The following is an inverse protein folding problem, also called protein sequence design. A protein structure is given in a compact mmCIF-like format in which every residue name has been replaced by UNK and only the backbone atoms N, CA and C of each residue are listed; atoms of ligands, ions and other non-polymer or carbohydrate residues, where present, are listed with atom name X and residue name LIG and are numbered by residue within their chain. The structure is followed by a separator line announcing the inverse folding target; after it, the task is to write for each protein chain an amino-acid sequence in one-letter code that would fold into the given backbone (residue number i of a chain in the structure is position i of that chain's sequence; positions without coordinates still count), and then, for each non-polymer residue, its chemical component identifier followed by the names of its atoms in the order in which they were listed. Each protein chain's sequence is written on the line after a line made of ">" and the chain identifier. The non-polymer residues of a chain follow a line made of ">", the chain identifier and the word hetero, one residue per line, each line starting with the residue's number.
data_IF_161995013811
#
_entry.id   IF_161995013811
#
_cell.length_a   1.000
_cell.length_b   1.000
_cell.length_c   1.000
_cell.angle_alpha   90.00
_cell.angle_beta   90.00
_cell.angle_gamma   90.00
#
_symmetry.space_group_name_H-M   'P 1'
#
loop_
_entity.id
_entity.type
_entity.pdbx_description
1 polymer ?
#
# COMPACT_ATOMS: atom_id res chain seq x y z
N UNK A 1 28.66 33.92 59.92
CA UNK A 1 28.66 33.49 58.78
C UNK A 1 28.17 32.66 57.60
N UNK A 2 27.08 32.53 57.66
CA UNK A 2 26.35 31.51 56.94
C UNK A 2 26.17 31.51 55.07
N UNK A 3 26.86 30.93 54.57
CA UNK A 3 27.09 30.77 53.36
C UNK A 3 25.76 29.94 52.56
N UNK A 4 25.25 30.69 51.57
CA UNK A 4 23.68 30.16 50.77
C UNK A 4 24.59 29.58 49.83
N UNK A 5 24.59 28.28 48.91
CA UNK A 5 24.82 27.67 48.28
C UNK A 5 23.73 27.78 47.53
N UNK A 6 23.14 28.24 46.38
CA UNK A 6 22.75 28.27 45.44
C UNK A 6 22.86 27.25 44.31
N UNK A 7 22.34 25.90 44.60
CA UNK A 7 21.97 25.52 43.12
C UNK A 7 21.07 25.79 42.39
N UNK A 8 21.67 26.06 40.73
CA UNK A 8 20.81 26.11 39.98
C UNK A 8 20.67 25.06 39.02
N UNK A 9 19.61 24.56 39.28
CA UNK A 9 19.36 23.61 38.53
C UNK A 9 19.14 23.97 36.88
N UNK A 10 19.68 22.63 36.33
CA UNK A 10 19.57 23.00 34.85
C UNK A 10 18.44 22.52 34.38
N UNK A 11 17.51 23.10 34.25
CA UNK A 11 16.18 22.16 33.39
C UNK A 11 16.29 22.10 31.97
N UNK A 12 17.11 20.81 31.45
CA UNK A 12 17.42 20.35 30.31
C UNK A 12 16.24 20.58 29.76
N UNK A 13 15.07 21.00 28.99
CA UNK A 13 14.06 20.77 28.08
C UNK A 13 13.88 19.39 27.07
N UNK A 14 13.00 18.00 27.67
CA UNK A 14 12.78 17.52 26.92
C UNK A 14 11.96 17.73 25.66
N UNK A 15 11.67 18.80 24.80
CA UNK A 15 11.09 19.40 23.86
C UNK A 15 11.31 18.59 22.45
N UNK A 16 12.44 17.73 22.47
CA UNK A 16 13.20 16.87 21.03
C UNK A 16 12.02 15.64 20.98
N UNK A 17 11.60 14.68 21.90
CA UNK A 17 10.97 13.84 21.53
C UNK A 17 9.59 13.82 21.19
N UNK A 18 8.77 14.31 21.66
CA UNK A 18 7.39 14.73 21.04
C UNK A 18 7.15 15.06 19.78
N UNK A 19 8.08 15.75 19.21
CA UNK A 19 7.78 16.22 17.80
C UNK A 19 8.33 15.55 16.93
N UNK A 20 9.15 14.86 17.00
CA UNK A 20 9.78 13.13 16.00
C UNK A 20 8.38 12.05 16.33
N UNK A 21 8.06 12.16 17.39
CA UNK A 21 7.20 10.76 17.54
C UNK A 21 5.74 11.60 16.72
N UNK A 22 5.17 12.41 16.89
CA UNK A 22 4.26 13.39 16.47
C UNK A 22 4.23 12.81 14.91
N UNK A 23 5.73 13.37 14.10
CA UNK A 23 5.53 13.13 12.84
C UNK A 23 5.97 12.09 12.40
N UNK A 24 6.38 11.44 13.07
CA UNK A 24 6.32 9.66 12.57
C UNK A 24 5.23 8.74 12.39
N UNK A 25 3.74 9.32 13.85
CA UNK A 25 2.25 9.00 13.65
C UNK A 25 2.13 9.62 12.34
N UNK A 26 2.14 11.07 12.02
CA UNK A 26 1.30 11.36 10.86
C UNK A 26 2.21 10.78 9.71
N UNK A 27 3.09 10.54 9.31
CA UNK A 27 3.84 9.23 7.81
C UNK A 27 2.76 8.04 8.40
N UNK A 28 3.00 7.36 8.78
CA UNK A 28 2.45 5.92 9.77
C UNK A 28 0.58 6.18 9.48
N UNK A 29 0.23 6.83 9.56
CA UNK A 29 -1.57 7.27 9.28
C UNK A 29 -1.38 7.94 7.26
N UNK A 30 -0.40 8.41 7.32
CA UNK A 30 -0.15 8.76 5.56
C UNK A 30 -0.37 7.54 4.37
N UNK A 31 0.38 6.60 5.48
CA UNK A 31 1.01 5.42 4.64
C UNK A 31 -0.05 4.45 4.95
N UNK A 32 -0.71 4.31 6.11
CA UNK A 32 -2.08 3.43 6.05
C UNK A 32 -2.95 3.70 5.53
N UNK A 33 -3.25 5.06 5.06
CA UNK A 33 -4.42 5.79 4.24
C UNK A 33 -4.19 5.29 2.67
N UNK A 34 -2.74 5.56 2.14
CA UNK A 34 -3.01 5.28 0.75
C UNK A 34 -2.27 3.74 0.25
N UNK A 35 -1.83 2.95 1.39
CA UNK A 35 -2.39 1.28 1.28
C UNK A 35 -3.43 0.77 0.93
N UNK A 36 -4.76 1.41 2.31
CA UNK A 36 -6.38 1.52 1.76
C UNK A 36 -7.05 1.89 0.80
N UNK A 37 -5.91 3.20 0.01
CA UNK A 37 -6.68 3.75 -1.59
C UNK A 37 -6.12 2.95 -2.18
N UNK A 38 -5.34 2.31 -2.54
CA UNK A 38 -4.12 1.59 -3.10
C UNK A 38 -5.64 0.18 -3.52
N UNK A 39 -5.47 -0.98 -1.89
CA UNK A 39 -6.04 -1.70 -1.82
C UNK A 39 -7.47 -1.49 -3.17
N UNK A 40 -8.88 -1.00 -2.57
CA UNK A 40 -9.37 -0.55 -3.17
C UNK A 40 -9.30 -0.05 -4.56
N UNK A 41 -8.15 0.20 -5.08
CA UNK A 41 -8.16 -0.05 -6.59
C UNK A 41 -8.20 -1.38 -7.19
N UNK A 42 -6.86 -1.86 -6.72
CA UNK A 42 -6.53 -3.64 -6.73
C UNK A 42 -8.17 -4.09 -6.79
N UNK A 43 -8.56 -3.91 -5.58
CA UNK A 43 -10.01 -5.09 -5.88
C UNK A 43 -10.74 -4.78 -6.89
N UNK A 44 -10.77 -3.45 -7.37
CA UNK A 44 -11.76 -2.87 -8.93
C UNK A 44 -11.23 -3.22 -9.80
N UNK A 45 -9.76 -2.88 -10.27
CA UNK A 45 -9.25 -3.14 -11.60
C UNK A 45 -9.14 -5.33 -11.49
N UNK A 46 -8.98 -6.05 -10.36
CA UNK A 46 -8.95 -7.25 -10.63
C UNK A 46 -10.44 -8.00 -10.62
N UNK A 47 -11.22 -7.01 -10.32
CA UNK A 47 -12.46 -7.46 -10.88
C UNK A 47 -12.97 -7.49 -12.26
N UNK A 48 -12.43 -5.80 -12.74
CA UNK A 48 -12.56 -5.62 -14.04
C UNK A 48 -11.60 -6.98 -14.97
N UNK A 49 -10.63 -7.44 -14.74
CA UNK A 49 -9.55 -8.05 -14.88
C UNK A 49 -10.22 -9.57 -15.49
N UNK A 50 -11.16 -10.18 -14.53
CA UNK A 50 -11.90 -11.12 -14.31
C UNK A 50 -13.09 -11.27 -15.54
N UNK A 51 -13.52 -9.85 -15.67
CA UNK A 51 -14.78 -9.70 -16.37
C UNK A 51 -14.03 -9.29 -18.21
N UNK A 52 -13.00 -8.90 -18.23
CA UNK A 52 -12.58 -8.30 -19.36
C UNK A 52 -11.56 -8.84 -20.05
N UNK A 53 -10.56 -9.58 -19.13
CA UNK A 53 -9.34 -10.49 -19.62
C UNK A 53 -9.92 -11.05 -20.53
N UNK A 54 -8.76 -10.92 -21.71
CA UNK A 54 -9.07 -12.50 -22.92
C UNK A 54 -8.31 -13.48 -22.07
N UNK A 55 -7.02 -13.24 -22.10
CA UNK A 55 -6.39 -14.63 -21.37
C UNK A 55 -6.59 -14.99 -20.13
N UNK A 56 -6.53 -16.44 -20.11
CA UNK A 56 -6.71 -17.17 -18.38
C UNK A 56 -5.77 -16.58 -17.54
N UNK A 57 -4.55 -16.20 -17.84
CA UNK A 57 -3.42 -15.57 -16.80
C UNK A 57 -3.90 -13.91 -16.44
N UNK A 58 -4.76 -13.66 -17.19
CA UNK A 58 -4.90 -11.85 -17.02
C UNK A 58 -6.31 -12.22 -15.80
N UNK A 59 -6.93 -12.87 -16.23
CA UNK A 59 -8.42 -13.48 -15.28
C UNK A 59 -7.72 -14.03 -14.09
N UNK A 60 -6.91 -15.24 -14.28
CA UNK A 60 -6.30 -15.61 -12.89
C UNK A 60 -6.20 -14.79 -12.04
N UNK A 61 -5.09 -14.07 -12.67
CA UNK A 61 -4.47 -12.97 -11.89
C UNK A 61 -5.25 -11.45 -10.90
N UNK A 62 -6.14 -11.08 -12.15
CA UNK A 62 -7.56 -10.94 -11.24
C UNK A 62 -8.31 -11.25 -10.12
N UNK A 63 -8.58 -12.43 -10.47
CA UNK A 63 -9.20 -13.16 -8.67
C UNK A 63 -8.12 -13.06 -7.70
N UNK A 64 -6.73 -13.11 -8.02
CA UNK A 64 -5.43 -13.51 -6.70
C UNK A 64 -5.65 -12.29 -6.30
N UNK A 65 -5.78 -10.70 -6.73
CA UNK A 65 -5.56 -9.28 -6.43
C UNK A 65 -7.15 -9.17 -5.84
N UNK A 66 -8.05 -9.60 -6.48
CA UNK A 66 -9.12 -9.22 -5.46
C UNK A 66 -9.07 -9.86 -3.64
N UNK A 67 -8.76 -11.07 -4.14
CA UNK A 67 -8.51 -12.13 -2.31
C UNK A 67 -7.43 -11.23 -1.91
N UNK A 68 -6.31 -10.89 -2.24
CA UNK A 68 -5.12 -10.89 -1.67
C UNK A 68 -5.15 -9.20 -1.24
N UNK A 69 -5.54 -8.33 -2.31
CA UNK A 69 -6.19 -7.31 -1.71
C UNK A 69 -7.42 -6.36 -1.13
N UNK A 70 -8.39 -7.61 -1.35
CA UNK A 70 -9.52 -7.66 -0.09
C UNK A 70 -9.14 -8.07 1.48
N UNK A 71 -8.20 -9.13 1.59
CA UNK A 71 -7.85 -9.18 2.77
C UNK A 71 -6.76 -8.43 3.51
N UNK A 72 -6.36 -8.11 2.56
CA UNK A 72 -4.95 -6.56 3.27
C UNK A 72 -5.75 -5.30 3.64
N UNK A 73 -6.83 -5.04 2.57
CA UNK A 73 -7.70 -3.67 2.81
C UNK A 73 -8.18 -3.79 4.51
N UNK A 74 -8.54 -4.92 4.59
CA UNK A 74 -9.31 -5.51 6.21
C UNK A 74 -8.87 -5.41 7.37
N UNK A 75 -7.31 -5.42 7.22
CA UNK A 75 -6.39 -5.35 8.05
C UNK A 75 -5.63 -3.82 8.26
N UNK A 76 -5.29 -3.32 6.85
CA UNK A 76 -5.47 -1.84 6.76
C UNK A 76 -5.92 -0.99 7.52
N UNK A 77 -7.86 -1.20 6.56
CA UNK A 77 -8.71 -0.75 7.86
C UNK A 77 -8.81 -0.60 9.17
N UNK A 78 -8.26 -2.43 9.67
CA UNK A 78 -8.32 -2.28 11.31
C UNK A 78 -7.77 -1.20 12.23
N UNK A 79 -6.25 -1.32 11.33
CA UNK A 79 -5.04 -0.91 11.44
C UNK A 79 -5.21 0.51 11.68
N UNK A 80 -6.15 1.41 10.45
CA UNK A 80 -6.56 2.70 10.50
C UNK A 80 -7.26 3.13 11.64
N UNK A 81 -8.35 2.37 11.89
CA UNK A 81 -8.92 2.83 13.16
C UNK A 81 -8.29 2.85 14.47
N UNK A 82 -7.62 1.55 14.42
CA UNK A 82 -6.78 1.42 15.95
C UNK A 82 -5.59 2.86 16.06
N UNK A 83 -4.84 3.61 15.06
CA UNK A 83 -3.92 4.19 15.08
C UNK A 83 -5.69 5.92 14.85
N UNK A 84 -6.61 5.79 15.25
CA UNK A 84 -7.43 6.83 15.23
C UNK A 84 -7.81 7.63 13.39
N UNK A 85 -7.36 6.88 13.06
CA UNK A 85 -7.56 7.52 10.93
C UNK A 85 -8.76 6.78 10.60
N UNK A 86 -9.69 7.49 10.39
CA UNK A 86 -10.97 7.58 9.28
C UNK A 86 -10.34 6.64 7.97
N UNK A 87 -10.65 5.76 7.40
CA UNK A 87 -10.52 4.95 6.63
C UNK A 87 -11.12 5.35 5.31
N UNK A 88 -10.27 5.60 3.96
CA UNK A 88 -10.61 6.17 2.59
C UNK A 88 -11.86 4.74 2.37
N UNK A 89 -12.87 5.98 1.65
CA UNK A 89 -13.90 4.81 1.30
C UNK A 89 -13.76 4.67 0.10
N UNK A 90 -12.93 5.26 -0.61
CA UNK A 90 -12.77 4.83 -2.38
C UNK A 90 -11.50 5.22 -2.65
N UNK A 91 -11.06 4.70 -3.95
CA UNK A 91 -9.46 4.92 -4.96
C UNK A 91 -9.61 6.40 -4.92
N UNK A 92 -8.38 6.70 -4.79
CA UNK A 92 -8.22 8.31 -5.20
C UNK A 92 -8.09 8.05 -6.43
N UNK A 93 -8.02 10.28 -7.22
CA UNK A 93 -8.45 10.03 -8.50
C UNK A 93 -7.49 9.89 -9.42
N UNK A 94 -6.24 9.34 -9.02
CA UNK A 94 -5.03 8.88 -10.21
C UNK A 94 -5.65 7.50 -10.34
N UNK A 95 -5.97 6.58 -9.12
CA UNK A 95 -6.33 5.46 -9.18
C UNK A 95 -7.74 4.67 -10.17
N UNK A 96 -8.75 5.79 -9.46
CA UNK A 96 -10.02 5.80 -10.86
C UNK A 96 -9.45 6.42 -12.15
N UNK A 97 -9.10 6.82 -12.60
CA UNK A 97 -8.39 7.27 -13.85
C UNK A 97 -7.55 5.67 -14.24
N UNK A 98 -6.86 5.13 -13.71
CA UNK A 98 -6.33 3.67 -14.34
C UNK A 98 -7.49 2.65 -14.40
N UNK A 99 -8.62 3.22 -13.28
CA UNK A 99 -10.01 2.04 -13.60
C UNK A 99 -10.61 2.06 -14.97
N UNK A 100 -11.18 3.62 -15.30
CA UNK A 100 -11.69 4.34 -16.52
C UNK A 100 -11.31 4.38 -17.49
N UNK A 101 -9.56 4.18 -17.60
CA UNK A 101 -8.77 4.09 -18.75
C UNK A 101 -8.88 2.64 -18.99
N UNK A 102 -9.29 1.67 -18.49
CA UNK A 102 -8.37 0.25 -18.48
C UNK A 102 -10.48 -0.32 -19.05
N UNK A 103 -11.47 0.25 -18.70
CA UNK A 103 -12.90 -0.41 -18.58
C UNK A 103 -13.20 0.15 -20.18
N UNK A 104 -12.45 0.65 -20.88
CA UNK A 104 -12.64 0.99 -22.17
C UNK A 104 -12.00 0.21 -22.79
N UNK A 105 -11.56 -0.86 -22.79
CA UNK A 105 -10.68 -1.57 -23.13
C UNK A 105 -10.99 -2.99 -22.94
N UNK A 106 -10.80 -3.75 -24.51
CA UNK A 106 -11.02 -5.05 -24.88
C UNK A 106 -9.97 -5.90 -25.41
N UNK A 107 -10.04 -7.21 -24.93
CA UNK A 107 -9.47 -8.04 -26.05
C UNK A 107 -7.83 -7.91 -25.73
N UNK A 108 -7.25 -8.17 -26.47
CA UNK A 108 -5.33 -8.20 -26.75
C UNK A 108 -5.17 -7.00 -25.67
N UNK A 109 -5.67 -5.83 -26.07
CA UNK A 109 -5.56 -4.37 -25.49
C UNK A 109 -5.77 -4.49 -24.45
N UNK A 110 -6.83 -4.93 -23.74
CA UNK A 110 -6.83 -4.67 -22.22
C UNK A 110 -5.79 -5.73 -21.45
N UNK A 111 -5.90 -7.01 -21.58
CA UNK A 111 -4.83 -7.48 -21.17
C UNK A 111 -3.40 -6.60 -21.32
N UNK A 112 -3.00 -6.76 -22.23
CA UNK A 112 -1.42 -5.72 -22.00
C UNK A 112 -1.47 -4.22 -21.56
N UNK A 113 -2.61 -3.60 -21.80
CA UNK A 113 -2.76 -2.93 -20.72
C UNK A 113 -2.85 -2.22 -19.49
N UNK A 114 -3.46 -3.91 -18.71
CA UNK A 114 -3.46 -4.65 -17.86
C UNK A 114 -2.43 -5.07 -16.89
N UNK A 115 -1.36 -5.76 -18.00
CA UNK A 115 -0.18 -6.06 -17.50
C UNK A 115 0.56 -4.67 -17.36
N UNK A 116 0.68 -3.99 -17.93
CA UNK A 116 1.90 -2.53 -17.55
C UNK A 116 1.49 -2.17 -16.44
N UNK A 117 -0.07 -1.58 -16.24
CA UNK A 117 -0.45 -1.10 -15.20
C UNK A 117 -0.02 -1.87 -14.09
N UNK A 118 -0.19 -2.83 -13.52
CA UNK A 118 -0.45 -3.76 -12.76
C UNK A 118 1.17 -3.57 -12.50
N UNK A 119 2.04 -3.92 -13.27
CA UNK A 119 3.82 -3.69 -13.45
C UNK A 119 4.39 -2.39 -12.76
N UNK A 120 3.47 -1.39 -13.36
CA UNK A 120 4.37 0.01 -12.96
C UNK A 120 3.23 0.41 -11.60
N UNK A 121 2.15 -0.20 -10.74
CA UNK A 121 1.51 -0.17 -9.90
C UNK A 121 2.43 -1.02 -8.95
N UNK A 122 2.77 -2.02 -8.65
CA UNK A 122 3.30 -3.47 -8.13
C UNK A 122 4.80 -3.18 -7.97
N UNK A 123 5.28 -2.44 -8.65
CA UNK A 123 7.12 -1.69 -8.81
C UNK A 123 6.65 -0.19 -7.61
N UNK A 124 6.03 0.56 -7.75
CA UNK A 124 5.84 1.32 -6.73
C UNK A 124 5.41 1.04 -4.93
N UNK A 125 3.92 0.69 -5.21
CA UNK A 125 4.34 -0.32 -4.05
C UNK A 125 4.83 -1.09 -3.42
N UNK A 126 6.06 -2.04 -4.12
CA UNK A 126 7.08 -2.58 -3.27
C UNK A 126 7.95 -1.58 -3.13
N UNK A 127 8.62 -0.61 -3.62
CA UNK A 127 8.80 0.68 -3.33
C UNK A 127 8.61 1.21 -1.91
N UNK A 128 7.60 1.15 -2.08
CA UNK A 128 6.66 2.18 -0.88
C UNK A 128 6.85 1.39 0.39
N UNK A 129 6.23 0.35 0.28
CA UNK A 129 6.45 -0.63 1.61
C UNK A 129 7.70 -1.07 1.97
N UNK A 130 8.61 -0.96 1.50
CA UNK A 130 10.20 -1.48 1.59
C UNK A 130 10.47 -0.05 2.04
N UNK A 131 10.58 0.98 1.79
CA UNK A 131 11.01 2.80 2.67
C UNK A 131 10.17 1.95 3.97
N UNK A 132 8.79 1.93 4.22
CA UNK A 132 7.75 1.79 5.14
C UNK A 132 8.87 0.53 6.18
N UNK A 133 9.34 -0.17 5.88
CA UNK A 133 10.05 -1.29 6.34
C UNK A 133 10.95 -1.33 7.50
N UNK A 134 11.56 0.01 6.88
CA UNK A 134 12.46 0.59 7.58
C UNK A 134 12.38 1.51 8.47
N UNK A 135 11.07 1.37 9.10
CA UNK A 135 10.25 1.94 10.35
C UNK A 135 9.78 0.84 11.45
N UNK A 136 10.85 -0.18 11.83
CA UNK A 136 10.64 -1.05 12.43
C UNK A 136 9.66 -0.55 13.63
N UNK A 137 9.77 0.58 14.20
CA UNK A 137 8.92 1.14 15.85
C UNK A 137 7.86 1.52 15.61
N UNK A 138 7.53 1.43 13.61
CA UNK A 138 5.99 2.31 13.27
C UNK A 138 5.03 1.24 13.64
N UNK A 139 3.69 1.80 13.63
CA UNK A 139 2.39 1.05 14.02
C UNK A 139 2.25 0.43 12.91
N UNK A 140 2.57 0.83 11.94
CA UNK A 140 2.18 -0.26 10.47
C UNK A 140 3.59 -1.15 10.47
N UNK A 141 4.32 -1.25 11.40
CA UNK A 141 5.51 -2.54 10.62
C UNK A 141 5.35 -3.92 10.58
N UNK A 142 4.29 -4.44 11.55
CA UNK A 142 3.95 -5.77 11.40
C UNK A 142 3.09 -5.93 10.16
N UNK A 143 1.86 -4.56 9.76
CA UNK A 143 1.02 -4.96 8.09
C UNK A 143 2.23 -4.75 7.68
N UNK A 144 3.10 -4.34 7.20
CA UNK A 144 4.08 -4.15 6.01
C UNK A 144 4.79 -5.47 5.83
N UNK A 145 5.14 -6.17 7.15
CA UNK A 145 5.72 -7.33 7.16
C UNK A 145 4.98 -8.49 6.59
N UNK A 146 3.94 -8.50 6.88
CA UNK A 146 3.21 -9.15 6.53
C UNK A 146 2.76 -9.45 4.71
N UNK A 147 2.31 -7.86 4.07
CA UNK A 147 1.74 -7.24 2.85
C UNK A 147 2.55 -7.66 1.47
N UNK A 148 4.08 -6.93 2.26
CA UNK A 148 5.20 -7.30 1.08
C UNK A 148 5.66 -7.97 0.11
N UNK A 149 5.63 -9.62 1.14
CA UNK A 149 6.12 -10.36 0.08
C UNK A 149 4.76 -10.55 -1.15
N UNK A 150 3.97 -10.51 -0.50
CA UNK A 150 2.50 -10.81 -1.43
C UNK A 150 2.63 -10.21 -2.39
N UNK A 151 3.29 -8.34 -2.30
CA UNK A 151 3.10 -7.00 -3.48
C UNK A 151 4.10 -7.75 -4.24
N UNK A 152 5.26 -8.56 -3.52
CA UNK A 152 6.46 -8.90 -4.53
C UNK A 152 6.01 -10.18 -5.66
N UNK A 153 5.71 -10.57 -5.09
CA UNK A 153 4.87 -12.04 -5.94
C UNK A 153 3.67 -11.73 -6.62
N UNK A 154 2.54 -10.67 -6.47
CA UNK A 154 1.99 -10.35 -7.36
C UNK A 154 2.96 -8.99 -8.90
N UNK A 155 4.27 -8.39 -8.76
CA UNK A 155 5.05 -8.19 -9.51
C UNK A 155 5.52 -8.95 -10.43
N UNK A 156 6.09 -10.01 -9.66
CA UNK A 156 6.65 -11.60 -10.86
C UNK A 156 5.45 -11.81 -11.48
N UNK A 157 4.26 -12.19 -10.83
CA UNK A 157 2.82 -12.13 -11.92
C UNK A 157 2.98 -11.24 -12.76
N UNK A 158 2.49 -9.86 -12.65
CA UNK A 158 2.41 -9.02 -13.43
C UNK A 158 3.68 -8.67 -14.84
N UNK A 159 5.10 -8.76 -14.50
CA UNK A 159 5.93 -8.46 -14.97
C UNK A 159 5.71 -10.12 -16.06
N UNK A 160 5.59 -11.23 -15.75
CA UNK A 160 5.31 -12.50 -16.50
C UNK A 160 4.32 -12.54 -17.06
N UNK A 161 3.14 -11.67 -17.12
CA UNK A 161 2.04 -11.19 -18.23
C UNK A 161 2.37 -10.42 -18.44
N UNK A 162 3.01 -9.46 -18.41
CA UNK A 162 4.00 -8.21 -19.65
C UNK A 162 4.64 -9.13 -20.42
N UNK A 163 5.53 -9.98 -20.14
CA UNK A 163 6.28 -10.41 -21.20
C UNK A 163 5.79 -11.48 -22.35
N UNK A 164 4.09 -11.92 -22.15
CA UNK A 164 3.39 -12.59 -22.86
C UNK A 164 3.80 -14.18 -22.31
N UNK A 165 3.86 -14.52 -21.37
CA UNK A 165 4.48 -15.54 -20.63
C UNK A 165 3.10 -16.16 -19.69
N UNK A 166 2.23 -17.06 -19.68
CA UNK A 166 1.69 -17.42 -18.96
C UNK A 166 2.35 -17.60 -17.39
N UNK A 167 1.55 -16.91 -16.53
CA UNK A 167 1.68 -17.47 -15.43
C UNK A 167 1.77 -18.16 -14.83
N UNK A 168 3.25 -18.97 -14.36
CA UNK A 168 3.32 -20.65 -13.89
C UNK A 168 2.72 -20.33 -12.46
N UNK A 169 1.85 -22.03 -12.76
CA UNK A 169 0.88 -22.61 -11.45
C UNK A 169 2.15 -21.92 -10.34
#
# INVERSE_FOLDING_TARGET
>A
MREWVICVGIAVALVGSSAFALAADQASQKFIKEAIEGNLAEVAVGKLAQEKGQSEGVRSFGAQLVKDHGAANEKATELAKNMGVTPPAEPNKKQKAVYDKLSKLSGDRFDREFAKEMVADHKRDVAVFEKEAKRKDAPTAAFVGEILPTLRHHLEMAQALAAGKSASR
#
